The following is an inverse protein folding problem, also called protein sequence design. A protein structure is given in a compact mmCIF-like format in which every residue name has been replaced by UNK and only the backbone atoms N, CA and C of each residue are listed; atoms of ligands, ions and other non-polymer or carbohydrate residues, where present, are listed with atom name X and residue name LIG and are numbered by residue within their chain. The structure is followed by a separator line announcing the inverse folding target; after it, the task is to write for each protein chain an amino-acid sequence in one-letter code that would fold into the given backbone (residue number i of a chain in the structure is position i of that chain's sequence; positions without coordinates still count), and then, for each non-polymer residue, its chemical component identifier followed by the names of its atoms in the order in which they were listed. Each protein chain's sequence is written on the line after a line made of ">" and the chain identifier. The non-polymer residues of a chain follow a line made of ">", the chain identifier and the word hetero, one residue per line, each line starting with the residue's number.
data_IF_800013549852
#
_entry.id   IF_800013549852
#
_cell.length_a   1.000
_cell.length_b   1.000
_cell.length_c   1.000
_cell.angle_alpha   90.00
_cell.angle_beta   90.00
_cell.angle_gamma   90.00
#
_symmetry.space_group_name_H-M   'P 1'
#
loop_
_entity.id
_entity.type
_entity.pdbx_description
1 polymer ?
#
# COMPACT_ATOMS: atom_id res chain seq x y z
N UNK A 1 12.98 9.18 -7.71
CA UNK A 1 12.49 7.60 -7.94
C UNK A 1 11.58 8.37 -8.36
N UNK A 2 10.91 8.00 -9.47
CA UNK A 2 9.73 7.70 -9.79
C UNK A 2 8.76 7.24 -9.48
N UNK A 3 8.04 7.12 -8.72
CA UNK A 3 6.74 6.22 -7.94
C UNK A 3 5.16 6.53 -8.49
N UNK A 4 4.37 5.32 -9.03
CA UNK A 4 3.05 5.65 -8.94
C UNK A 4 2.45 5.10 -7.48
N UNK A 5 1.42 6.16 -7.37
CA UNK A 5 0.81 6.10 -5.88
C UNK A 5 -0.52 5.40 -6.81
N UNK A 6 -0.93 3.93 -6.15
CA UNK A 6 -2.31 3.40 -6.97
C UNK A 6 -3.30 3.70 -5.47
N UNK A 7 -3.91 4.16 -5.86
CA UNK A 7 -4.97 4.80 -4.28
C UNK A 7 -5.15 5.97 -3.80
N UNK A 8 -4.29 6.73 -5.03
CA UNK A 8 -3.37 8.48 -4.22
C UNK A 8 -4.85 9.41 -3.70
N UNK A 9 -6.28 9.04 -4.17
CA UNK A 9 -6.71 9.80 -3.80
C UNK A 9 -7.53 8.88 -1.52
N UNK A 10 -7.16 8.41 -1.78
CA UNK A 10 -7.64 7.26 -0.47
C UNK A 10 -6.40 8.39 0.54
N UNK A 11 -6.78 7.74 2.11
CA UNK A 11 -6.53 8.77 3.21
C UNK A 11 -4.63 8.18 3.48
N UNK A 12 -4.24 7.53 3.15
CA UNK A 12 -2.73 7.11 3.19
C UNK A 12 -2.21 7.58 1.87
N UNK A 13 -2.85 7.32 1.09
CA UNK A 13 -2.23 7.35 -0.47
C UNK A 13 -2.20 9.56 -0.55
N UNK A 14 -3.49 10.08 -0.11
CA UNK A 14 -2.67 11.77 0.05
C UNK A 14 -1.41 11.81 0.82
N UNK A 15 -1.58 10.66 2.16
CA UNK A 15 -0.41 11.48 3.11
C UNK A 15 0.76 11.04 2.33
N UNK A 16 0.85 10.21 1.82
CA UNK A 16 2.09 9.55 0.83
C UNK A 16 1.97 10.69 -0.30
N UNK A 17 1.42 10.96 -1.00
CA UNK A 17 1.79 12.00 -1.83
C UNK A 17 2.30 13.49 -1.52
N UNK A 18 1.60 13.90 -0.69
CA UNK A 18 2.42 15.06 0.72
C UNK A 18 3.73 14.81 0.54
N UNK A 19 3.87 13.56 1.06
CA UNK A 19 5.09 13.42 2.04
C UNK A 19 6.23 13.33 0.84
N UNK A 20 5.87 12.96 -0.36
CA UNK A 20 6.85 12.40 -1.17
C UNK A 20 7.05 14.14 -2.10
N UNK A 21 5.86 14.55 -2.01
CA UNK A 21 6.51 15.96 -2.94
C UNK A 21 6.74 16.71 -2.30
N UNK A 22 7.61 16.95 -0.82
CA UNK A 22 8.45 17.62 0.27
C UNK A 22 9.66 17.20 -0.10
N UNK A 23 9.68 15.85 -0.31
CA UNK A 23 11.01 15.23 -0.46
C UNK A 23 11.81 15.08 -1.64
N UNK A 24 13.13 15.02 -1.74
CA UNK A 24 14.10 15.30 -3.02
C UNK A 24 14.03 14.06 -3.39
N UNK A 25 13.94 12.58 -2.54
CA UNK A 25 14.27 11.25 -2.99
C UNK A 25 13.05 11.31 -4.23
N UNK A 26 11.75 11.61 -3.99
CA UNK A 26 10.93 10.92 -4.98
C UNK A 26 10.31 12.25 -6.36
N UNK A 27 9.36 11.78 -7.06
CA UNK A 27 8.97 11.96 -8.20
C UNK A 27 7.50 11.55 -8.28
N UNK A 28 6.70 11.78 -7.12
CA UNK A 28 5.64 11.09 -6.94
C UNK A 28 4.17 11.20 -8.15
N UNK A 29 3.61 10.00 -8.80
CA UNK A 29 2.80 10.34 -9.78
C UNK A 29 1.34 9.75 -9.33
N UNK A 30 0.03 10.97 -9.10
CA UNK A 30 -0.83 10.15 -8.43
C UNK A 30 -1.90 9.08 -9.65
N UNK A 31 -2.15 8.22 -9.60
CA UNK A 31 -3.16 7.69 -9.90
C UNK A 31 -4.57 7.72 -9.15
N UNK A 32 -5.64 8.41 -10.08
CA UNK A 32 -6.78 9.14 -9.45
C UNK A 32 -7.87 8.22 -10.25
N UNK A 33 -9.25 8.15 -10.08
CA UNK A 33 -10.53 7.37 -10.98
C UNK A 33 -10.74 8.74 -11.29
N UNK A 34 -11.48 9.82 -11.13
CA UNK A 34 -12.27 11.05 -11.43
C UNK A 34 -11.40 12.12 -11.52
N UNK A 35 -11.95 12.85 -12.81
CA UNK A 35 -11.11 14.38 -12.98
C UNK A 35 -11.22 15.17 -11.74
N UNK A 36 -12.16 15.26 -11.14
CA UNK A 36 -12.61 16.51 -9.86
C UNK A 36 -11.52 16.16 -8.68
N UNK A 37 -10.60 14.83 -8.72
CA UNK A 37 -9.36 14.64 -7.78
C UNK A 37 -8.07 15.37 -8.16
N UNK A 38 -7.86 15.92 -8.99
CA UNK A 38 -6.93 16.33 -9.78
C UNK A 38 -6.68 17.48 -8.75
N UNK A 39 -7.66 18.06 -8.61
CA UNK A 39 -7.47 19.60 -7.83
C UNK A 39 -6.27 19.56 -6.59
N UNK A 40 -6.65 18.37 -5.76
CA UNK A 40 -5.68 18.08 -4.57
C UNK A 40 -4.28 17.80 -4.61
N UNK A 41 -4.12 17.10 -6.13
CA UNK A 41 -2.71 16.72 -6.48
C UNK A 41 -2.14 18.09 -7.13
N UNK A 42 -2.41 18.79 -8.07
CA UNK A 42 -2.38 19.97 -8.56
C UNK A 42 -1.82 21.03 -7.31
N UNK A 43 -2.13 21.26 -6.48
CA UNK A 43 -1.98 22.03 -5.32
C UNK A 43 -0.80 21.31 -4.30
N UNK A 44 -0.30 20.15 -4.89
CA UNK A 44 0.83 19.39 -3.83
C UNK A 44 1.88 19.38 -5.25
N UNK A 45 1.79 20.07 -6.52
CA UNK A 45 2.21 20.07 -7.96
C UNK A 45 3.23 18.05 -7.91
N UNK A 46 2.30 17.64 -7.62
CA UNK A 46 2.08 16.06 -7.81
C UNK A 46 1.56 16.10 -9.13
N UNK A 47 1.83 15.17 -10.18
CA UNK A 47 1.11 15.09 -11.62
C UNK A 47 0.07 13.82 -11.13
N UNK A 48 -0.70 13.96 -12.61
CA UNK A 48 -1.86 13.03 -11.79
C UNK A 48 -2.24 11.97 -13.30
N UNK A 49 -2.80 10.85 -13.07
CA UNK A 49 -2.99 9.83 -14.05
C UNK A 49 -4.63 9.45 -13.75
N UNK A 50 -5.33 9.89 -14.73
CA UNK A 50 -7.41 9.61 -14.45
C UNK A 50 -7.59 7.78 -15.48
N UNK A 51 -7.52 6.88 -14.15
CA UNK A 51 -7.94 5.61 -14.47
C UNK A 51 -8.20 4.80 -13.64
N UNK A 52 -8.81 3.98 -13.94
CA UNK A 52 -9.64 2.98 -13.19
C UNK A 52 -8.86 1.47 -12.98
N UNK A 53 -8.73 0.78 -11.94
CA UNK A 53 -8.35 -0.14 -11.43
C UNK A 53 -9.40 -1.10 -12.31
N UNK A 54 -10.55 -0.89 -12.76
CA UNK A 54 -11.38 -1.46 -13.39
C UNK A 54 -11.00 -1.59 -14.96
N UNK A 55 -10.23 -1.14 -15.52
CA UNK A 55 -10.40 -1.00 -17.04
C UNK A 55 -9.22 -2.02 -17.40
N UNK A 56 -9.27 -2.53 -18.47
CA UNK A 56 -8.64 -3.52 -19.01
C UNK A 56 -6.93 -3.71 -18.54
N UNK A 57 -7.16 -5.18 -18.91
CA UNK A 57 -5.17 -5.07 -18.39
C UNK A 57 -4.39 -4.51 -18.94
N UNK A 58 -4.18 -4.56 -20.10
CA UNK A 58 -3.37 -3.11 -21.30
C UNK A 58 -3.47 -2.13 -20.89
N UNK A 59 -4.54 -1.59 -20.46
CA UNK A 59 -4.42 -0.52 -19.90
C UNK A 59 -3.73 0.64 -18.29
N UNK A 60 -4.28 -0.84 -17.79
CA UNK A 60 -3.20 -0.74 -16.54
C UNK A 60 -1.62 -0.94 -16.74
N UNK A 61 -1.31 -1.99 -17.60
CA UNK A 61 0.27 -2.33 -18.52
C UNK A 61 0.81 -1.05 -18.83
N UNK A 62 0.16 -0.28 -19.97
CA UNK A 62 0.33 1.29 -20.41
C UNK A 62 0.64 2.41 -19.72
N UNK A 63 -0.27 2.15 -18.25
CA UNK A 63 -0.33 3.27 -17.04
C UNK A 63 0.74 3.14 -16.14
N UNK A 64 1.18 1.80 -16.38
CA UNK A 64 2.60 1.50 -15.08
C UNK A 64 3.98 1.72 -15.80
N UNK A 65 3.49 1.86 -17.58
CA UNK A 65 5.37 2.21 -18.01
C UNK A 65 5.87 3.07 -18.08
N UNK A 66 7.46 3.11 -17.25
CA UNK A 66 7.88 4.29 -17.63
C UNK A 66 8.45 4.68 -15.95
N UNK A 67 7.63 3.69 -14.61
CA UNK A 67 8.02 4.05 -13.14
C UNK A 67 9.09 3.08 -12.96
N UNK A 68 9.50 3.96 -11.76
CA UNK A 68 10.70 3.17 -11.02
C UNK A 68 9.95 1.94 -9.63
N UNK A 69 8.94 2.44 -9.09
CA UNK A 69 8.39 1.72 -8.04
C UNK A 69 6.46 2.68 -8.34
N UNK A 70 5.93 1.06 -7.41
CA UNK A 70 4.61 1.12 -7.02
C UNK A 70 4.31 1.05 -6.00
N UNK A 71 3.25 2.01 -5.30
CA UNK A 71 2.81 1.78 -4.20
C UNK A 71 1.19 1.60 -4.42
N UNK A 72 1.18 0.50 -4.03
CA UNK A 72 -0.38 -0.25 -4.09
C UNK A 72 -1.22 0.59 -2.59
N UNK A 73 -1.74 1.46 -2.81
CA UNK A 73 -2.30 1.76 -0.91
C UNK A 73 -4.09 1.97 -1.40
N UNK A 74 -4.72 1.58 -2.53
CA UNK A 74 -6.14 1.37 -2.90
C UNK A 74 -6.67 -0.32 -2.20
N UNK A 75 -8.51 0.22 -2.06
CA UNK A 75 -8.74 -0.83 -1.64
C UNK A 75 -10.90 0.15 -1.93
N UNK A 76 -11.21 -1.28 -2.13
CA UNK A 76 -12.72 -0.57 -2.50
C UNK A 76 -13.27 0.54 -1.46
N UNK A 77 -13.46 0.32 -0.14
CA UNK A 77 -14.00 0.60 1.37
C UNK A 77 -15.13 0.21 2.13
N UNK A 78 -14.95 0.59 2.99
CA UNK A 78 -15.82 -0.38 3.88
C UNK A 78 -17.43 -0.14 3.57
N UNK A 79 -17.61 1.12 2.88
CA UNK A 79 -19.01 1.62 2.05
C UNK A 79 -19.23 0.37 0.70
N UNK A 80 -18.58 -0.41 0.38
CA UNK A 80 -19.02 -0.92 -0.84
C UNK A 80 -19.06 -2.26 -0.78
N UNK A 81 -19.57 -3.17 -1.57
CA UNK A 81 -19.92 -4.58 -1.35
C UNK A 81 -18.58 -5.42 -1.50
N UNK A 82 -18.81 -7.09 -1.31
CA UNK A 82 -17.66 -7.70 -1.59
C UNK A 82 -17.74 -7.96 -3.11
N UNK A 83 -17.84 -7.95 -4.07
CA UNK A 83 -18.07 -7.32 -5.49
C UNK A 83 -16.66 -6.47 -6.13
N UNK A 84 -16.77 -5.27 -5.12
CA UNK A 84 -15.96 -4.29 -5.17
C UNK A 84 -14.37 -4.92 -4.59
N UNK A 85 -14.88 -5.53 -3.16
CA UNK A 85 -13.76 -5.77 -2.64
C UNK A 85 -12.91 -6.89 -3.37
N UNK A 86 -13.67 -7.89 -4.43
CA UNK A 86 -12.91 -8.74 -5.11
C UNK A 86 -12.07 -7.89 -6.45
N UNK A 87 -13.04 -6.95 -7.09
CA UNK A 87 -12.60 -6.12 -8.28
C UNK A 87 -11.62 -5.26 -7.94
N UNK A 88 -11.29 -4.32 -6.95
CA UNK A 88 -10.28 -3.66 -6.30
C UNK A 88 -9.09 -4.20 -5.08
N UNK A 89 -9.31 -4.77 -4.64
CA UNK A 89 -8.52 -5.41 -3.37
C UNK A 89 -7.47 -6.46 -4.11
N UNK A 90 -8.42 -7.40 -5.27
CA UNK A 90 -7.99 -8.65 -5.15
C UNK A 90 -7.36 -8.39 -6.71
N UNK A 91 -8.73 -8.54 -7.64
CA UNK A 91 -7.95 -8.66 -9.46
C UNK A 91 -7.05 -7.33 -9.60
N UNK A 92 -7.81 -5.60 -9.24
CA UNK A 92 -7.09 -4.79 -9.47
C UNK A 92 -5.54 -4.59 -8.86
N UNK A 93 -5.22 -5.22 -7.56
CA UNK A 93 -4.05 -5.53 -7.30
C UNK A 93 -3.44 -6.32 -8.26
N UNK A 94 -3.62 -7.50 -8.65
CA UNK A 94 -3.39 -8.95 -8.95
C UNK A 94 -3.07 -8.47 -10.95
N UNK A 95 -3.57 -7.41 -11.41
CA UNK A 95 -3.71 -6.73 -12.61
C UNK A 95 -2.26 -5.85 -12.66
N UNK A 96 -2.37 -5.08 -11.50
CA UNK A 96 -0.82 -3.95 -11.67
C UNK A 96 0.47 -4.76 -11.18
N UNK A 97 0.62 -5.76 -10.45
CA UNK A 97 1.16 -6.63 -10.03
C UNK A 97 1.95 -7.71 -11.11
N UNK A 98 0.95 -7.63 -12.44
CA UNK A 98 1.27 -8.10 -13.99
C UNK A 98 1.85 -7.58 -14.64
N UNK A 99 1.09 -6.36 -14.80
CA UNK A 99 1.95 -4.77 -15.39
C UNK A 99 3.31 -4.66 -15.11
N UNK A 100 3.07 -4.76 -13.68
CA UNK A 100 5.02 -4.67 -13.22
C UNK A 100 6.10 -5.21 -13.40
N UNK A 101 5.56 -6.42 -13.52
CA UNK A 101 6.35 -7.64 -14.01
C UNK A 101 7.10 -7.52 -15.61
N UNK A 102 5.56 -7.28 -16.41
CA UNK A 102 5.90 -7.38 -17.76
C UNK A 102 6.69 -6.05 -17.96
N UNK A 103 6.51 -4.59 -17.56
CA UNK A 103 7.15 -3.70 -17.87
C UNK A 103 8.75 -3.28 -17.15
N UNK A 104 8.84 -4.29 -16.25
CA UNK A 104 10.34 -4.19 -15.46
C UNK A 104 10.15 -3.72 -14.14
N UNK A 105 8.68 -3.06 -13.54
CA UNK A 105 9.02 -1.59 -12.71
C UNK A 105 9.36 -3.27 -11.78
N UNK A 106 10.08 -2.90 -10.99
CA UNK A 106 10.68 -4.28 -10.08
C UNK A 106 9.79 -3.54 -8.27
N UNK A 107 10.10 -2.43 -8.16
CA UNK A 107 9.34 -1.94 -6.70
C UNK A 107 8.63 -2.18 -6.36
N UNK A 108 8.03 -2.48 -5.69
CA UNK A 108 6.29 -2.63 -5.09
C UNK A 108 6.07 -2.96 -3.74
N UNK A 109 5.62 -1.53 -3.25
CA UNK A 109 5.02 -1.26 -2.13
C UNK A 109 3.70 -1.74 -1.83
N UNK A 110 3.31 -2.65 -0.98
CA UNK A 110 1.40 -3.29 -0.90
C UNK A 110 1.26 -2.38 0.84
N UNK A 111 -0.01 -2.17 0.62
CA UNK A 111 -0.76 -1.77 1.85
C UNK A 111 -1.92 -2.96 1.54
N UNK A 112 -1.30 -4.07 2.83
CA UNK A 112 -2.05 -5.09 3.28
C UNK A 112 -2.82 -4.93 4.72
N UNK A 113 -3.12 -6.40 5.31
CA UNK A 113 -3.72 -6.16 6.24
C UNK A 113 -3.03 -7.40 7.41
N UNK A 114 -3.17 -6.98 8.50
CA UNK A 114 -2.95 -7.85 9.62
C UNK A 114 -3.50 -9.21 9.78
N UNK A 115 -3.30 -9.36 10.55
CA UNK A 115 -4.01 -10.81 10.34
C UNK A 115 -4.43 -11.77 8.56
N UNK A 116 -4.17 -11.30 7.83
CA UNK A 116 -4.64 -11.67 6.72
C UNK A 116 -3.96 -13.04 5.72
N UNK A 117 -2.82 -13.93 6.60
CA UNK A 117 -2.54 -15.43 6.68
C UNK A 117 -3.18 -16.18 7.76
N UNK A 118 -4.19 -15.50 8.49
CA UNK A 118 -4.84 -16.22 9.99
C UNK A 118 -6.31 -16.04 9.47
N UNK A 119 -7.10 -17.48 8.99
CA UNK A 119 -8.58 -18.13 8.72
C UNK A 119 -9.10 -17.75 9.89
N UNK A 120 -8.74 -17.78 11.10
CA UNK A 120 -9.30 -17.12 12.39
C UNK A 120 -9.78 -16.57 12.19
N UNK A 121 -9.45 -15.81 12.38
CA UNK A 121 -9.56 -14.24 12.62
C UNK A 121 -10.32 -13.35 11.70
N UNK A 122 -10.79 -13.92 10.18
CA UNK A 122 -11.92 -13.48 9.16
C UNK A 122 -13.22 -13.39 9.70
N UNK A 123 -13.61 -13.93 10.92
CA UNK A 123 -14.66 -14.67 11.65
C UNK A 123 -16.02 -12.87 11.39
N UNK A 124 -14.94 -12.03 12.12
CA UNK A 124 -15.92 -10.90 11.72
C UNK A 124 -16.96 -10.40 10.83
N UNK A 125 -17.89 -9.58 11.07
CA UNK A 125 -19.17 -9.86 10.16
C UNK A 125 -18.56 -8.82 8.99
N UNK A 126 -18.88 -9.10 8.12
CA UNK A 126 -18.72 -8.61 6.32
C UNK A 126 -17.12 -8.10 6.06
N UNK A 127 -15.72 -8.82 6.94
CA UNK A 127 -14.61 -8.72 7.16
C UNK A 127 -14.14 -10.20 6.38
N UNK A 128 -14.77 -11.07 6.01
CA UNK A 128 -14.18 -12.32 5.60
C UNK A 128 -14.16 -12.02 3.89
N UNK A 129 -14.57 -11.18 3.44
CA UNK A 129 -13.96 -11.16 1.85
C UNK A 129 -12.75 -9.93 1.68
N UNK A 130 -13.13 -9.20 2.52
CA UNK A 130 -11.67 -8.03 2.45
C UNK A 130 -10.34 -8.97 2.80
N UNK A 131 -10.61 -9.53 4.08
CA UNK A 131 -9.31 -10.72 4.70
C UNK A 131 -8.95 -11.77 3.39
N UNK A 132 -9.83 -12.84 2.43
CA UNK A 132 -9.61 -13.31 1.48
C UNK A 132 -8.66 -12.34 0.22
N UNK A 133 -9.27 -11.57 -0.03
CA UNK A 133 -8.82 -10.41 -1.02
C UNK A 133 -7.36 -10.29 -0.71
N UNK A 134 -7.05 -9.47 0.47
CA UNK A 134 -5.92 -9.25 0.92
C UNK A 134 -4.92 -10.55 0.78
N UNK A 135 -5.27 -11.58 1.49
CA UNK A 135 -4.18 -12.76 1.42
C UNK A 135 -3.94 -13.12 -0.10
N UNK A 136 -5.19 -12.96 -0.92
CA UNK A 136 -4.86 -13.39 -2.12
C UNK A 136 -4.02 -12.64 -2.66
N UNK A 137 -4.28 -11.37 -2.88
CA UNK A 137 -3.70 -10.25 -3.42
C UNK A 137 -1.62 -10.53 -3.24
N UNK A 138 -1.58 -10.62 -1.71
CA UNK A 138 -0.38 -10.69 -1.50
C UNK A 138 0.31 -12.06 -1.38
N UNK A 139 -0.69 -13.26 -1.87
CA UNK A 139 0.03 -14.31 -2.18
C UNK A 139 1.00 -14.52 -3.92
N UNK A 140 -0.06 -13.48 -4.25
CA UNK A 140 0.59 -12.94 -5.61
C UNK A 140 1.59 -12.14 -5.80
N UNK A 141 1.79 -11.56 -5.08
CA UNK A 141 2.91 -10.61 -5.18
C UNK A 141 4.07 -11.35 -4.78
N UNK A 142 3.49 -11.99 -3.55
CA UNK A 142 5.09 -12.66 -2.93
C UNK A 142 5.02 -14.12 -4.06
N UNK A 143 3.88 -14.51 -4.91
CA UNK A 143 4.73 -15.80 -6.32
C UNK A 143 5.45 -15.09 -7.31
N UNK A 144 5.14 -13.17 -7.54
CA UNK A 144 5.66 -12.35 -8.64
C UNK A 144 7.10 -12.12 -8.82
N UNK A 145 8.19 -12.25 -7.56
CA UNK A 145 9.55 -12.26 -7.89
C UNK A 145 9.52 -10.61 -7.47
N UNK A 146 9.00 -10.06 -7.91
CA UNK A 146 9.15 -8.29 -7.57
C UNK A 146 10.15 -8.06 -6.08
N UNK A 147 10.64 -7.09 -6.33
CA UNK A 147 11.27 -6.87 -5.09
C UNK A 147 10.15 -5.96 -4.14
N UNK A 148 9.54 -6.52 -3.68
CA UNK A 148 7.85 -6.10 -2.72
C UNK A 148 8.45 -6.37 -1.45
N UNK A 149 7.43 -4.90 -0.80
CA UNK A 149 7.84 -5.17 0.63
C UNK A 149 6.22 -5.05 0.81
N UNK A 150 5.60 -5.61 1.75
CA UNK A 150 3.99 -5.95 2.13
C UNK A 150 3.69 -5.25 3.69
N UNK A 151 2.80 -4.24 3.60
CA UNK A 151 3.02 -3.76 4.73
C UNK A 151 1.49 -3.83 5.93
N UNK A 152 1.35 -4.65 7.14
CA UNK A 152 0.21 -5.31 6.98
C UNK A 152 -0.34 -4.90 8.71
N UNK A 153 -0.67 -3.28 8.21
CA UNK A 153 -1.09 -2.51 9.36
C UNK A 153 -2.50 -3.26 10.36
N UNK A 154 -2.61 -2.99 11.30
CA UNK A 154 -3.81 -3.65 12.13
C UNK A 154 -4.67 -2.03 11.88
N UNK A 155 -6.26 -2.09 12.46
CA UNK A 155 -7.13 -0.81 12.60
C UNK A 155 -6.74 0.34 12.84
N UNK A 156 -6.47 1.09 11.13
CA UNK A 156 -6.53 2.31 11.31
C UNK A 156 -6.84 3.80 11.50
N UNK A 157 -6.40 4.25 12.31
CA UNK A 157 -6.78 5.43 13.03
C UNK A 157 -6.29 7.06 12.22
N UNK A 158 -7.62 7.89 12.26
CA UNK A 158 -6.92 9.13 11.55
C UNK A 158 -6.07 10.46 12.63
N UNK A 159 -5.39 9.98 13.34
CA UNK A 159 -4.86 10.77 14.34
C UNK A 159 -4.06 11.21 13.29
N UNK A 160 -3.47 12.92 13.62
CA UNK A 160 -2.57 13.23 12.82
C UNK A 160 -1.09 13.21 12.81
N UNK A 161 -0.71 12.34 13.88
CA UNK A 161 0.40 12.36 14.66
C UNK A 161 0.99 10.59 13.80
N UNK A 162 2.28 10.61 13.47
CA UNK A 162 2.79 9.82 12.84
C UNK A 162 2.81 8.62 14.17
N UNK A 163 3.15 9.17 15.80
CA UNK A 163 3.33 8.15 16.98
C UNK A 163 4.84 7.62 16.74
N UNK A 164 4.70 6.47 17.65
CA UNK A 164 5.65 5.68 17.67
C UNK A 164 4.92 4.12 17.30
N UNK A 165 5.89 2.98 16.76
CA UNK A 165 5.45 1.87 16.06
C UNK A 165 6.08 0.33 16.40
N UNK A 166 5.30 -0.22 16.34
CA UNK A 166 5.71 -1.65 16.67
C UNK A 166 5.94 -2.49 15.03
N UNK A 167 6.63 -3.23 14.45
CA UNK A 167 7.05 -4.02 13.32
C UNK A 167 7.40 -5.16 13.84
N UNK A 168 6.59 -6.54 12.98
CA UNK A 168 6.65 -7.72 13.72
C UNK A 168 6.24 -8.50 12.87
N UNK A 169 6.74 -9.65 12.95
CA UNK A 169 6.51 -10.93 12.00
C UNK A 169 5.63 -11.79 12.35
N UNK A 170 5.06 -11.70 13.43
CA UNK A 170 3.90 -12.47 14.19
C UNK A 170 2.99 -11.55 14.22
N UNK A 171 1.87 -11.33 13.89
CA UNK A 171 0.36 -10.81 14.37
C UNK A 171 -0.01 -10.48 15.34
N UNK A 172 -0.03 -11.60 16.45
CA UNK A 172 -0.16 -11.75 17.74
C UNK A 172 0.97 -10.76 18.68
N UNK A 173 1.21 -10.41 17.85
CA UNK A 173 2.65 -9.17 18.61
C UNK A 173 2.07 -7.96 18.85
N UNK A 174 1.07 -7.68 17.90
CA UNK A 174 0.68 -6.43 17.83
C UNK A 174 -0.37 -5.96 18.76
N UNK A 175 -0.27 -4.60 19.41
CA UNK A 175 -1.39 -3.78 19.79
C UNK A 175 -2.41 -3.42 18.29
N UNK A 176 -3.35 -2.64 18.89
CA UNK A 176 -4.84 -2.80 17.93
C UNK A 176 -5.22 -2.09 17.04
N UNK A 177 -4.00 -0.59 17.42
CA UNK A 177 -4.60 0.41 16.21
C UNK A 177 -3.20 0.96 15.60
N UNK A 178 -2.90 1.75 14.02
CA UNK A 178 -2.33 2.47 13.86
C UNK A 178 -2.52 4.25 13.37
N UNK A 179 -2.14 4.46 13.38
CA UNK A 179 -2.04 6.13 12.90
C UNK A 179 -1.63 6.45 10.92
N UNK A 180 -2.79 6.43 10.28
CA UNK A 180 -2.58 6.37 8.79
C UNK A 180 -1.30 6.86 8.54
N UNK A 181 -0.63 8.27 9.13
CA UNK A 181 0.52 8.72 9.01
C UNK A 181 2.18 8.19 9.37
N UNK A 182 1.86 7.37 10.03
CA UNK A 182 2.26 6.08 9.98
C UNK A 182 2.89 5.22 9.30
N UNK A 183 1.20 4.58 8.73
CA UNK A 183 1.48 3.81 7.61
C UNK A 183 1.91 4.71 6.62
N UNK A 184 2.15 5.62 6.44
CA UNK A 184 2.16 6.37 5.17
C UNK A 184 4.08 6.83 4.97
N UNK A 185 4.49 7.22 5.89
CA UNK A 185 5.66 7.35 6.73
C UNK A 185 7.04 6.13 5.99
N UNK A 186 6.20 5.21 6.61
CA UNK A 186 6.49 3.17 6.84
C UNK A 186 7.20 2.85 5.56
N UNK A 187 6.10 3.40 4.45
CA UNK A 187 6.24 3.56 2.84
C UNK A 187 7.32 4.34 2.65
N UNK A 188 7.35 5.66 3.06
CA UNK A 188 8.59 6.00 2.10
C UNK A 188 9.84 5.44 2.54
N UNK A 189 10.38 5.22 3.74
CA UNK A 189 11.14 4.75 4.45
C UNK A 189 11.60 3.38 3.96
N UNK A 190 10.49 2.22 3.94
CA UNK A 190 11.23 1.19 2.58
C UNK A 190 11.29 1.31 1.54
N UNK A 191 10.69 2.70 1.32
CA UNK A 191 11.06 2.77 -0.86
C UNK A 191 12.37 3.15 -0.70
N UNK A 192 13.22 3.40 -0.02
CA UNK A 192 14.37 3.64 0.67
C UNK A 192 15.49 2.92 0.48
N UNK A 193 14.64 1.61 1.54
CA UNK A 193 15.58 0.56 1.61
C UNK A 193 15.52 -0.77 1.18
N UNK A 194 17.05 -1.00 0.68
CA UNK A 194 16.66 -2.09 -0.47
C UNK A 194 16.98 -3.60 0.86
N UNK A 195 16.70 -3.42 1.95
CA UNK A 195 16.93 -4.05 2.94
C UNK A 195 15.62 -4.55 3.18
N UNK A 196 14.41 -4.42 2.87
CA UNK A 196 13.39 -4.17 3.30
C UNK A 196 12.88 -5.24 1.85
N UNK A 197 13.40 -5.87 0.99
CA UNK A 197 13.15 -6.34 -0.32
C UNK A 197 12.72 -8.02 0.48
N UNK A 198 11.49 -7.99 -0.27
CA UNK A 198 10.59 -9.55 -0.17
C UNK A 198 10.04 -9.63 1.98
N UNK A 199 10.08 -8.42 2.33
CA UNK A 199 9.85 -8.58 3.43
C UNK A 199 8.07 -8.42 3.67
N UNK A 200 8.21 -9.02 4.77
CA UNK A 200 5.68 -8.62 5.33
C UNK A 200 6.33 -8.18 6.33
N UNK A 201 5.71 -7.42 6.93
CA UNK A 201 5.84 -5.83 8.26
C UNK A 201 4.01 -6.17 8.86
N UNK A 202 4.17 -6.95 10.20
CA UNK A 202 2.95 -7.10 10.23
C UNK A 202 3.12 -5.43 11.65
N UNK A 203 2.13 -4.27 11.73
CA UNK A 203 2.41 -3.24 11.92
C UNK A 203 0.88 -2.94 12.73
N UNK A 204 1.54 -2.34 13.91
CA UNK A 204 0.68 -1.25 15.01
C UNK A 204 1.25 -0.48 15.56
N UNK A 205 0.85 0.69 16.55
CA UNK A 205 1.31 1.43 17.56
C UNK A 205 2.18 0.58 18.45
N UNK A 206 3.34 1.25 18.73
CA UNK A 206 4.51 1.17 19.76
C UNK A 206 5.10 2.14 20.39
N UNK A 207 6.79 1.52 20.50
CA UNK A 207 7.53 2.21 21.39
C UNK A 207 8.86 2.95 20.63
N UNK A 208 8.76 2.63 19.23
CA UNK A 208 9.96 3.00 18.27
C UNK A 208 9.35 4.26 17.53
N UNK A 209 10.38 4.50 16.81
CA UNK A 209 10.35 5.90 15.93
C UNK A 209 9.81 4.67 14.17
N UNK A 210 9.38 4.89 13.36
CA UNK A 210 9.07 4.37 12.17
C UNK A 210 10.97 3.55 11.46
N UNK A 211 11.90 4.38 11.63
CA UNK A 211 13.22 4.15 11.36
C UNK A 211 13.91 3.01 12.23
N UNK A 212 13.56 3.67 13.56
CA UNK A 212 13.85 2.41 14.41
C UNK A 212 13.47 0.92 14.43
N UNK A 213 11.90 1.19 14.62
CA UNK A 213 10.91 -0.06 14.18
C UNK A 213 11.60 -0.58 13.06
N UNK A 214 11.87 -0.27 11.67
CA UNK A 214 12.57 -0.60 10.55
C UNK A 214 13.51 -1.69 10.49
N UNK A 215 14.68 -0.94 11.46
CA UNK A 215 15.76 -1.64 11.66
C UNK A 215 15.82 -2.48 12.47
N UNK A 216 14.82 -2.48 13.87
CA UNK A 216 14.91 -3.67 14.69
C UNK A 216 14.21 -4.43 14.19
N UNK A 217 13.07 -4.90 13.17
CA UNK A 217 12.77 -5.97 12.53
C UNK A 217 13.90 -6.13 11.59
N UNK A 218 14.88 -5.53 10.90
CA UNK A 218 15.31 -6.20 10.04
C UNK A 218 16.69 -6.88 11.09
N UNK A 219 16.90 -7.16 11.92
CA UNK A 219 17.58 -7.18 12.84
C UNK A 219 17.18 -8.79 13.54
N UNK A 220 16.38 -9.12 13.54
CA UNK A 220 15.34 -10.56 13.75
C UNK A 220 15.11 -11.29 13.26
#
# INVERSE_FOLDING_TARGET
>A
MNVLIIGANGKIGRIVAQKMSASEDFEPTALIRKEEQKSYFENLNVPTIVESLESAEKTIEETINGFDAIVFSAGSGGSTGADKTIEIDLYGATKVIDAAKSQGVNRFVMVSAAFSDVPEFWSAPGMKPYYIAKHLADKELKRSKLNYTILRPVRLTDDEAVGEIAIQSDPHKLNKEIPRPAVAETILEVLRDRNTHGRVMEMSEGDLSVREAIHAFLRA
#
